data_IF_457407239038
#
_entry.id   IF_457407239038
#
_cell.length_a   1.000
_cell.length_b   1.000
_cell.length_c   1.000
_cell.angle_alpha   90.00
_cell.angle_beta   90.00
_cell.angle_gamma   90.00
#
_symmetry.space_group_name_H-M   'P 1'
#
loop_
_entity.id
_entity.type
_entity.pdbx_description
1 polymer ?
#
# COMPACT_ATOMS: atom_id res chain seq x y z
N UNK A 1 -16.89 3.80 -19.77
CA UNK A 1 -15.90 4.67 -20.65
C UNK A 1 -14.66 4.25 -20.61
N UNK A 2 -14.20 4.55 -22.16
CA UNK A 2 -12.95 4.06 -22.55
C UNK A 2 -11.86 5.73 -22.56
N UNK A 3 -11.19 5.23 -21.14
CA UNK A 3 -10.12 6.25 -21.31
C UNK A 3 -8.65 5.69 -21.54
N UNK A 4 -8.02 6.51 -22.73
CA UNK A 4 -6.81 6.37 -23.29
C UNK A 4 -5.70 6.77 -21.77
N UNK A 5 -4.60 5.70 -22.27
CA UNK A 5 -3.35 5.23 -20.83
C UNK A 5 -2.83 6.86 -21.67
N UNK A 6 -2.70 7.23 -22.53
CA UNK A 6 -1.26 8.94 -22.59
C UNK A 6 -2.03 10.02 -21.99
N UNK A 7 -2.27 10.66 -21.44
CA UNK A 7 -2.94 11.68 -21.01
C UNK A 7 -2.31 13.02 -21.83
N UNK A 8 -1.15 13.16 -22.20
CA UNK A 8 -0.66 14.48 -23.52
C UNK A 8 0.80 13.73 -23.99
N UNK A 9 1.07 14.32 -25.23
CA UNK A 9 1.97 13.48 -25.93
C UNK A 9 3.13 15.11 -25.75
N UNK A 10 4.33 15.22 -25.47
CA UNK A 10 5.23 16.81 -25.34
C UNK A 10 6.39 15.98 -26.50
N UNK A 11 6.82 16.59 -27.54
CA UNK A 11 8.25 16.24 -28.47
C UNK A 11 8.05 14.77 -29.31
N UNK A 12 6.89 14.16 -28.82
CA UNK A 12 6.85 12.82 -29.53
C UNK A 12 7.33 11.66 -28.66
N UNK A 13 6.92 12.47 -27.58
CA UNK A 13 7.34 11.15 -25.66
C UNK A 13 5.62 11.39 -25.30
N UNK A 14 5.29 10.49 -24.97
CA UNK A 14 3.95 9.99 -24.68
C UNK A 14 4.03 9.75 -23.10
N UNK A 15 2.90 11.27 -22.86
CA UNK A 15 2.88 11.01 -21.00
C UNK A 15 1.74 10.35 -20.39
N UNK A 16 1.58 9.52 -19.60
CA UNK A 16 0.95 8.31 -19.63
C UNK A 16 0.25 8.84 -18.21
N UNK A 17 -1.25 8.71 -18.09
CA UNK A 17 -1.63 8.79 -16.47
C UNK A 17 -0.98 7.93 -15.57
N UNK A 18 -0.84 6.91 -15.62
CA UNK A 18 -0.52 5.72 -14.48
C UNK A 18 1.39 6.74 -13.89
N UNK A 19 1.98 7.39 -15.19
CA UNK A 19 3.44 8.42 -14.61
C UNK A 19 2.99 9.25 -13.78
N UNK A 20 2.01 10.19 -14.43
CA UNK A 20 0.89 11.05 -13.65
C UNK A 20 0.79 10.48 -11.72
N UNK A 21 -0.44 9.95 -11.78
CA UNK A 21 -0.94 9.78 -10.97
C UNK A 21 0.39 8.84 -9.60
N UNK A 22 1.13 8.04 -10.18
CA UNK A 22 2.63 8.04 -9.23
C UNK A 22 3.31 9.46 -8.92
N UNK A 23 3.35 9.77 -9.66
CA UNK A 23 4.24 10.91 -9.38
C UNK A 23 3.42 12.43 -8.01
N UNK A 24 2.24 11.82 -8.36
CA UNK A 24 1.15 12.84 -7.49
C UNK A 24 0.89 12.07 -6.15
N UNK A 25 0.82 10.47 -5.86
CA UNK A 25 1.22 9.75 -4.64
C UNK A 25 2.45 10.02 -4.40
N UNK A 26 3.43 9.62 -4.97
CA UNK A 26 4.79 10.31 -4.17
C UNK A 26 4.78 11.52 -3.79
N UNK A 27 4.42 12.72 -4.34
CA UNK A 27 3.88 14.33 -3.97
C UNK A 27 2.95 14.06 -2.23
N UNK A 28 2.25 13.07 -2.02
CA UNK A 28 1.27 13.36 -1.37
C UNK A 28 1.88 12.47 -0.69
N UNK A 29 2.66 11.86 -0.52
CA UNK A 29 3.48 11.18 0.28
C UNK A 29 4.70 11.99 1.06
N UNK A 30 5.49 12.38 0.20
CA UNK A 30 6.37 13.28 0.61
C UNK A 30 5.53 14.99 2.10
N UNK A 31 4.50 15.34 1.34
CA UNK A 31 3.77 16.34 1.84
C UNK A 31 3.16 15.88 3.35
N UNK A 32 2.73 14.84 3.19
CA UNK A 32 2.00 13.74 4.42
C UNK A 32 3.25 14.01 5.43
N UNK A 33 4.74 13.46 4.92
CA UNK A 33 5.85 13.48 5.78
C UNK A 33 6.23 14.53 6.08
N UNK A 34 6.44 15.71 5.72
CA UNK A 34 6.51 17.18 6.26
C UNK A 34 5.98 17.84 7.05
N UNK A 35 4.64 17.25 7.07
CA UNK A 35 3.27 17.51 7.95
C UNK A 35 4.01 16.95 9.18
N UNK A 36 4.44 16.21 9.28
CA UNK A 36 4.34 15.60 10.50
C UNK A 36 6.13 15.14 11.39
N UNK A 37 7.00 15.57 10.53
CA UNK A 37 8.35 15.64 10.93
C UNK A 37 8.58 16.18 12.46
N UNK A 38 7.99 17.19 12.55
CA UNK A 38 8.05 17.78 14.02
C UNK A 38 7.20 16.93 15.33
N UNK A 39 6.05 16.57 14.84
CA UNK A 39 5.49 15.78 15.93
C UNK A 39 6.21 14.13 15.92
N UNK A 40 7.17 13.46 15.20
CA UNK A 40 8.10 12.31 15.44
C UNK A 40 9.49 13.27 16.12
N UNK A 41 9.64 14.23 16.51
CA UNK A 41 10.54 14.16 16.94
C UNK A 41 12.08 14.27 15.92
N UNK A 42 11.86 14.60 14.37
CA UNK A 42 12.59 14.41 13.39
C UNK A 42 12.59 16.02 13.33
N UNK A 43 14.01 16.35 12.38
CA UNK A 43 14.98 17.15 12.06
C UNK A 43 13.69 17.75 10.37
N UNK A 44 13.61 19.09 10.79
CA UNK A 44 13.09 19.10 9.36
C UNK A 44 13.33 19.30 8.04
N UNK A 45 12.89 18.68 7.05
CA UNK A 45 13.08 18.48 5.97
C UNK A 45 13.48 16.86 5.51
N UNK A 46 13.37 16.12 6.47
CA UNK A 46 13.73 14.81 6.63
C UNK A 46 12.88 13.59 5.78
N UNK A 47 11.81 13.97 5.15
CA UNK A 47 10.85 13.69 4.24
C UNK A 47 11.09 14.30 2.98
N UNK A 48 11.98 14.87 2.92
CA UNK A 48 12.21 15.47 1.45
C UNK A 48 13.03 14.83 0.92
N UNK A 49 14.23 14.99 2.01
CA UNK A 49 15.75 13.82 2.17
C UNK A 49 15.23 12.09 2.06
N UNK A 50 14.75 11.71 2.50
CA UNK A 50 14.61 10.70 2.16
C UNK A 50 13.42 10.22 1.18
N UNK A 51 12.72 10.52 0.48
CA UNK A 51 11.77 10.98 -1.10
C UNK A 51 13.13 11.10 -1.93
N UNK A 52 14.21 12.40 -1.85
CA UNK A 52 15.57 12.70 -3.00
C UNK A 52 15.72 11.22 -3.64
N UNK A 53 16.45 10.60 -1.37
CA UNK A 53 17.26 9.66 -1.97
C UNK A 53 16.71 8.53 -2.33
N UNK A 54 15.20 8.13 -1.60
CA UNK A 54 14.60 6.55 -1.66
C UNK A 54 14.25 6.62 -3.03
N UNK A 55 13.82 7.42 -3.50
CA UNK A 55 13.14 7.43 -5.10
C UNK A 55 14.09 6.85 -6.34
N UNK A 56 15.52 7.69 -6.31
CA UNK A 56 16.44 7.24 -7.39
C UNK A 56 16.70 5.97 -6.74
N UNK A 57 16.84 5.42 -5.68
CA UNK A 57 17.45 3.89 -4.87
C UNK A 57 16.39 3.00 -5.17
N UNK A 58 15.60 3.51 -5.03
CA UNK A 58 14.16 2.04 -5.49
C UNK A 58 13.93 2.28 -7.12
N UNK A 59 13.95 3.06 -7.78
CA UNK A 59 14.31 2.89 -9.17
C UNK A 59 15.55 2.28 -9.69
N UNK A 60 16.36 2.10 -9.42
CA UNK A 60 17.70 1.62 -9.61
C UNK A 60 17.42 0.13 -9.30
N UNK A 61 16.90 -0.34 -7.96
CA UNK A 61 17.01 -1.13 -6.98
C UNK A 61 15.65 -2.19 -7.81
N UNK A 62 14.49 -1.69 -8.40
CA UNK A 62 13.80 -2.21 -9.33
C UNK A 62 14.18 -2.57 -10.67
N UNK A 63 15.26 -1.94 -11.35
CA UNK A 63 15.68 -2.58 -12.67
C UNK A 63 16.90 -3.25 -12.48
N UNK A 64 17.41 -3.75 -11.32
CA UNK A 64 18.62 -4.34 -11.24
C UNK A 64 17.72 -5.47 -10.81
N UNK A 65 16.61 -5.32 -9.92
CA UNK A 65 16.23 -6.88 -9.86
C UNK A 65 15.44 -7.28 -10.96
N UNK A 66 15.14 -6.75 -11.46
CA UNK A 66 13.98 -7.20 -13.33
C UNK A 66 15.09 -7.38 -13.98
N UNK A 67 16.29 -7.24 -13.46
CA UNK A 67 17.54 -7.65 -14.99
C UNK A 67 17.66 -8.60 -14.79
N UNK A 68 18.10 -9.05 -13.42
CA UNK A 68 18.52 -10.40 -12.59
C UNK A 68 18.10 -11.33 -13.02
N UNK A 69 16.39 -11.30 -12.90
CA UNK A 69 15.85 -12.56 -12.60
C UNK A 69 15.01 -12.24 -14.45
N UNK A 70 15.50 -11.62 -15.16
CA UNK A 70 14.87 -12.08 -16.51
C UNK A 70 16.55 -11.75 -17.57
N UNK A 71 17.30 -12.51 -16.88
CA UNK A 71 19.23 -12.01 -17.30
C UNK A 71 19.15 -12.16 -19.02
N UNK A 72 18.35 -14.05 -19.02
CA UNK A 72 18.25 -14.68 -20.27
C UNK A 72 18.31 -13.75 -21.68
N UNK A 73 17.00 -12.68 -21.77
CA UNK A 73 16.43 -11.95 -21.99
C UNK A 73 17.66 -10.73 -22.48
N UNK A 74 18.48 -10.65 -21.69
CA UNK A 74 19.89 -9.22 -21.99
C UNK A 74 21.36 -9.92 -22.17
N UNK A 75 21.37 -10.65 -21.75
CA UNK A 75 22.70 -11.73 -22.10
C UNK A 75 22.94 -11.94 -23.40
N UNK A 76 22.57 -12.24 -24.54
CA UNK A 76 22.36 -11.32 -26.37
C UNK A 76 22.42 -10.59 -26.39
N UNK A 77 21.69 -9.46 -25.54
CA UNK A 77 21.14 -8.00 -26.32
C UNK A 77 22.34 -7.19 -25.99
N UNK A 78 22.48 -5.78 -26.47
CA UNK A 78 23.02 -5.04 -26.46
C UNK A 78 23.33 -4.35 -24.50
N UNK A 79 24.39 -4.24 -24.24
CA UNK A 79 24.42 -3.96 -22.43
C UNK A 79 23.75 -2.73 -22.30
N UNK A 80 23.51 -1.65 -22.91
CA UNK A 80 22.93 -0.77 -22.40
C UNK A 80 21.42 -0.64 -21.87
N UNK A 81 20.73 -1.69 -22.88
CA UNK A 81 19.24 -2.20 -22.51
C UNK A 81 19.54 -2.59 -20.61
N UNK A 82 20.25 -3.14 -20.03
CA UNK A 82 19.91 -2.73 -18.63
C UNK A 82 19.82 -1.82 -17.77
N UNK A 83 20.02 -0.59 -18.50
CA UNK A 83 19.76 0.67 -17.96
C UNK A 83 18.37 1.40 -18.11
N UNK A 84 17.92 0.90 -19.60
CA UNK A 84 17.03 1.43 -20.23
C UNK A 84 16.04 1.13 -18.85
N UNK A 85 15.51 2.14 -18.47
CA UNK A 85 14.38 2.17 -17.72
C UNK A 85 13.15 2.69 -17.77
N UNK A 86 13.29 3.70 -19.58
CA UNK A 86 12.34 3.93 -20.04
C UNK A 86 11.63 2.55 -20.83
N UNK A 87 12.52 2.11 -20.94
CA UNK A 87 11.96 0.33 -21.99
C UNK A 87 10.34 -0.18 -21.03
N UNK A 88 10.36 0.06 -19.63
CA UNK A 88 9.53 -0.60 -18.70
C UNK A 88 10.80 -1.61 -17.87
N UNK A 89 10.34 -2.53 -17.47
CA UNK A 89 11.20 -3.65 -16.49
C UNK A 89 11.26 -2.96 -15.42
N UNK A 90 10.13 -3.11 -14.54
CA UNK A 90 10.53 -2.40 -13.19
C UNK A 90 10.10 -3.83 -12.49
N UNK A 91 10.58 -3.95 -11.44
CA UNK A 91 10.23 -5.30 -10.32
C UNK A 91 10.19 -4.42 -9.09
N UNK A 92 9.04 -4.41 -8.52
CA UNK A 92 8.44 -3.69 -7.27
C UNK A 92 9.24 -4.29 -5.92
N UNK A 93 9.69 -5.83 -5.99
CA UNK A 93 10.33 -5.97 -4.78
C UNK A 93 12.00 -5.98 -4.86
N UNK A 94 12.37 -5.13 -6.00
CA UNK A 94 13.95 -4.77 -5.97
C UNK A 94 13.78 -3.26 -5.41
N UNK A 95 12.72 -2.49 -6.22
CA UNK A 95 12.36 -0.93 -5.64
C UNK A 95 12.25 -1.15 -3.78
N UNK A 96 11.50 -2.19 -3.20
CA UNK A 96 11.00 -1.52 -1.75
C UNK A 96 12.35 -2.05 -1.05
N UNK A 97 13.59 -3.61 -1.28
CA UNK A 97 14.66 -3.91 -0.78
C UNK A 97 15.07 -2.32 -1.26
N UNK A 98 15.36 -1.86 -2.30
CA UNK A 98 16.23 -0.90 -2.57
C UNK A 98 16.37 0.53 -1.35
N UNK A 99 14.74 0.81 -1.29
CA UNK A 99 13.80 1.71 -0.44
C UNK A 99 14.43 1.49 0.84
N UNK A 100 14.32 0.52 1.39
CA UNK A 100 14.53 0.14 2.73
C UNK A 100 15.94 0.10 3.25
N UNK A 101 16.96 -0.21 2.03
CA UNK A 101 18.64 -0.30 2.36
C UNK A 101 18.85 1.00 2.49
N UNK A 102 18.05 1.92 1.32
CA UNK A 102 18.87 3.80 1.41
C UNK A 102 18.38 4.29 2.79
N UNK A 103 16.92 3.74 2.96
CA UNK A 103 16.38 4.46 4.45
C UNK A 103 17.09 4.00 5.81
N UNK A 104 17.38 2.83 5.77
CA UNK A 104 18.51 2.40 7.18
C UNK A 104 20.09 3.22 6.88
N UNK A 105 20.60 2.99 5.67
CA UNK A 105 21.59 3.79 5.56
C UNK A 105 21.63 4.89 5.72
N UNK A 106 20.26 6.22 5.38
CA UNK A 106 19.87 7.31 5.73
C UNK A 106 20.32 7.62 7.37
N UNK A 107 19.59 6.72 7.94
CA UNK A 107 19.27 6.78 9.29
C UNK A 107 20.19 6.29 10.24
N UNK A 108 21.23 5.25 9.69
CA UNK A 108 22.41 5.68 10.23
C UNK A 108 23.17 6.88 9.95
N UNK A 109 23.20 7.22 9.42
CA UNK A 109 24.44 8.27 8.66
C UNK A 109 23.92 9.70 9.25
N UNK A 110 22.49 9.75 9.59
CA UNK A 110 21.73 11.02 10.22
C UNK A 110 21.73 10.84 11.75
N UNK A 111 21.83 9.74 12.42
CA UNK A 111 21.80 9.03 13.81
C UNK A 111 20.31 8.83 14.26
N UNK A 112 19.69 8.97 13.26
CA UNK A 112 18.23 8.71 13.39
C UNK A 112 17.47 7.67 13.43
N UNK A 113 16.44 7.35 14.03
CA UNK A 113 15.64 6.11 14.10
C UNK A 113 15.44 5.44 13.25
N UNK A 114 15.65 4.20 12.88
CA UNK A 114 14.98 3.87 11.69
C UNK A 114 13.50 3.76 11.39
N UNK A 115 12.69 3.20 13.18
CA UNK A 115 11.77 3.14 13.08
C UNK A 115 10.93 4.18 12.98
N UNK A 116 11.73 5.63 13.60
CA UNK A 116 10.87 6.66 13.21
C UNK A 116 10.59 7.28 11.59
N UNK A 117 11.37 6.91 10.91
CA UNK A 117 11.49 6.91 9.88
C UNK A 117 10.30 5.96 8.95
N UNK A 118 10.12 4.78 9.41
CA UNK A 118 9.33 4.46 9.28
C UNK A 118 7.94 4.88 8.96
N UNK A 119 7.67 4.97 10.68
CA UNK A 119 6.47 6.08 10.70
C UNK A 119 6.19 6.79 9.96
N UNK A 120 7.36 7.84 9.71
CA UNK A 120 7.00 8.52 9.05
C UNK A 120 6.69 8.34 7.43
N UNK A 121 7.20 7.75 7.16
CA UNK A 121 7.04 6.82 5.70
C UNK A 121 5.74 6.41 5.24
N UNK A 122 5.01 5.40 6.94
CA UNK A 122 3.62 4.54 6.35
C UNK A 122 2.70 5.67 6.01
N UNK A 123 2.23 6.26 6.86
CA UNK A 123 1.23 7.14 6.28
C UNK A 123 1.46 7.35 4.72
N UNK A 124 2.52 7.82 4.14
CA UNK A 124 2.76 8.27 3.07
C UNK A 124 2.75 7.40 1.76
N UNK A 125 3.26 5.85 2.01
CA UNK A 125 2.97 4.55 1.26
C UNK A 125 1.57 4.52 0.69
N UNK A 126 0.37 4.44 2.36
CA UNK A 126 -0.90 4.53 1.92
C UNK A 126 -1.19 5.70 0.85
N UNK A 127 -1.34 6.68 1.15
CA UNK A 127 -2.02 7.51 0.06
C UNK A 127 -0.88 7.66 -0.90
N UNK A 128 0.06 7.24 -1.76
CA UNK A 128 0.67 6.64 -2.67
C UNK A 128 -0.03 5.68 -3.54
N UNK A 129 -0.30 4.51 -2.44
CA UNK A 129 -1.53 3.08 -2.90
C UNK A 129 -2.57 3.87 -3.62
N UNK A 130 -3.26 4.33 -2.65
CA UNK A 130 -4.75 4.89 -2.68
C UNK A 130 -4.81 5.97 -4.07
N UNK A 131 -3.89 6.41 -4.49
CA UNK A 131 -3.69 6.86 -5.90
C UNK A 131 -3.42 6.58 -6.99
N UNK A 132 -2.12 5.55 -6.88
CA UNK A 132 -1.79 4.96 -7.70
C UNK A 132 -2.15 3.68 -8.08
N UNK A 133 -3.83 3.09 -7.63
CA UNK A 133 -4.79 2.11 -7.88
C UNK A 133 -5.15 2.47 -9.03
N UNK A 134 -5.44 4.05 -8.83
CA UNK A 134 -5.92 4.36 -10.29
C UNK A 134 -5.20 4.54 -11.21
N UNK A 135 -3.98 4.15 -11.80
CA UNK A 135 -3.39 4.24 -12.86
C UNK A 135 -3.39 2.63 -13.39
N UNK A 136 -4.27 1.54 -12.65
CA UNK A 136 -4.61 0.38 -13.39
C UNK A 136 -5.75 0.07 -13.53
N UNK A 137 -6.71 0.99 -13.16
CA UNK A 137 -8.01 1.65 -13.67
C UNK A 137 -7.48 1.97 -15.41
N UNK A 138 -7.27 3.20 -15.21
CA UNK A 138 -6.71 3.59 -16.44
C UNK A 138 -6.05 2.84 -17.51
N UNK A 139 -5.34 2.20 -17.09
CA UNK A 139 -4.14 1.05 -18.18
C UNK A 139 -5.21 -0.29 -18.21
N UNK A 140 -6.25 -0.65 -17.90
CA UNK A 140 -6.95 -1.78 -18.03
C UNK A 140 -6.47 -2.80 -17.43
N UNK A 141 -6.02 -3.02 -16.52
CA UNK A 141 -4.47 -4.25 -15.55
C UNK A 141 -5.20 -4.01 -14.35
N UNK A 142 -5.02 -4.97 -13.56
CA UNK A 142 -5.00 -5.64 -12.02
C UNK A 142 -6.57 -5.89 -11.78
N UNK A 143 -7.38 -5.83 -12.46
CA UNK A 143 -8.57 -5.87 -12.02
C UNK A 143 -9.31 -7.33 -11.12
N UNK A 144 -10.34 -7.60 -10.90
CA UNK A 144 -10.59 -8.36 -10.48
C UNK A 144 -11.16 -9.60 -11.39
N UNK A 145 -11.91 -10.71 -10.72
CA UNK A 145 -12.36 -11.57 -11.44
C UNK A 145 -13.84 -11.51 -12.27
N UNK A 146 -14.51 -11.99 -13.41
CA UNK A 146 -15.57 -11.35 -14.61
C UNK A 146 -16.76 -11.47 -13.44
N UNK A 147 -17.74 -10.56 -13.56
CA UNK A 147 -19.11 -11.06 -12.62
C UNK A 147 -20.22 -10.89 -13.72
N UNK A 148 -20.82 -12.42 -13.76
CA UNK A 148 -22.31 -12.51 -14.55
C UNK A 148 -23.62 -11.87 -14.04
N UNK A 149 -23.51 -11.49 -12.84
CA UNK A 149 -24.58 -11.23 -12.29
C UNK A 149 -24.98 -9.61 -12.52
N UNK A 150 -26.05 -9.56 -13.18
CA UNK A 150 -26.41 -8.21 -13.36
C UNK A 150 -26.99 -7.30 -12.36
N UNK A 151 -27.25 -7.71 -10.83
CA UNK A 151 -27.67 -7.09 -10.32
C UNK A 151 -26.24 -6.11 -9.36
N UNK A 152 -25.23 -6.81 -9.64
CA UNK A 152 -23.73 -6.38 -9.10
C UNK A 152 -22.96 -5.77 -10.29
N UNK A 153 -23.78 -5.34 -11.73
CA UNK A 153 -22.62 -4.85 -12.51
C UNK A 153 -22.92 -3.57 -12.38
N UNK A 154 -22.57 -2.86 -11.98
CA UNK A 154 -22.56 -0.71 -11.20
C UNK A 154 -21.50 -0.56 -10.45
N UNK A 155 -20.85 0.48 -10.94
CA UNK A 155 -19.58 0.97 -9.77
C UNK A 155 -20.34 1.16 -8.08
N UNK A 156 -19.66 1.13 -7.29
CA UNK A 156 -18.08 1.04 -7.58
C UNK A 156 -18.05 -1.01 -6.85
N UNK A 157 -19.37 -1.51 -7.28
CA UNK A 157 -18.75 -3.20 -7.04
C UNK A 157 -18.03 -3.63 -8.52
N UNK A 158 -18.50 -3.55 -9.31
CA UNK A 158 -18.46 -3.85 -10.83
C UNK A 158 -17.27 -2.40 -11.76
N UNK A 159 -17.00 -2.76 -12.63
CA UNK A 159 -16.31 -1.81 -13.45
C UNK A 159 -16.24 -2.44 -14.86
N UNK A 160 -17.12 -1.94 -15.86
CA UNK A 160 -17.10 -2.28 -16.97
C UNK A 160 -15.64 -1.92 -17.98
N UNK A 161 -15.12 -2.95 -18.14
CA UNK A 161 -13.45 -2.68 -19.19
C UNK A 161 -14.24 -3.61 -20.63
N UNK A 162 -14.79 -2.89 -21.81
CA UNK A 162 -14.77 -3.60 -23.21
C UNK A 162 -15.74 -4.69 -23.04
N UNK A 163 -16.95 -3.96 -22.15
CA UNK A 163 -18.61 -4.72 -22.22
C UNK A 163 -18.47 -6.22 -21.32
N UNK A 164 -17.22 -5.76 -20.89
CA UNK A 164 -17.35 -7.55 -19.57
C UNK A 164 -17.36 -6.66 -18.24
N UNK A 165 -17.93 -7.18 -17.39
CA UNK A 165 -17.69 -6.68 -16.08
C UNK A 165 -17.40 -7.39 -15.24
N UNK A 166 -16.17 -6.57 -14.66
CA UNK A 166 -15.03 -7.24 -13.70
C UNK A 166 -15.17 -6.47 -12.31
N UNK A 167 -15.22 -7.53 -11.28
CA UNK A 167 -14.64 -6.28 -9.63
C UNK A 167 -13.98 -5.56 -9.68
N UNK A 168 -14.47 -4.45 -9.06
CA UNK A 168 -13.18 -2.77 -9.52
C UNK A 168 -12.07 -3.21 -8.08
N UNK A 169 -11.08 -4.36 -8.18
CA UNK A 169 -10.29 -4.49 -6.90
C UNK A 169 -9.35 -2.98 -7.13
N UNK A 170 -9.31 -2.23 -8.21
CA UNK A 170 -8.35 -1.12 -8.13
C UNK A 170 -9.06 -0.11 -6.95
N UNK A 171 -10.72 0.17 -6.74
CA UNK A 171 -11.31 0.71 -6.26
C UNK A 171 -11.35 0.64 -4.55
N UNK A 172 -11.69 -0.85 -4.49
CA UNK A 172 -11.34 -1.38 -3.08
C UNK A 172 -10.07 -1.56 -2.52
N UNK A 173 -8.88 -1.08 -3.48
CA UNK A 173 -7.72 -1.11 -2.75
C UNK A 173 -7.14 0.09 -2.82
N UNK A 174 -7.76 0.83 -3.79
CA UNK A 174 -7.97 2.47 -3.00
C UNK A 174 -8.10 3.21 -1.86
N UNK A 175 -9.44 2.69 -1.98
CA UNK A 175 -10.78 3.25 -0.71
C UNK A 175 -10.31 2.28 0.70
N UNK A 176 -9.52 1.28 0.88
CA UNK A 176 -8.56 0.85 1.66
C UNK A 176 -7.90 1.76 1.82
N UNK A 177 -6.61 1.93 1.17
CA UNK A 177 -5.76 2.77 1.24
C UNK A 177 -5.84 3.80 1.75
N UNK A 178 -7.18 4.74 1.57
CA UNK A 178 -7.29 6.16 1.89
C UNK A 178 -7.54 5.40 3.27
N UNK A 179 -8.78 4.58 3.58
CA UNK A 179 -9.04 4.43 4.81
C UNK A 179 -7.75 4.45 6.03
N UNK A 180 -6.75 3.23 5.65
CA UNK A 180 -5.56 3.22 6.61
C UNK A 180 -4.65 4.80 6.38
N UNK A 181 -4.96 4.93 5.73
CA UNK A 181 -4.12 6.56 5.64
C UNK A 181 -4.63 7.69 6.82
N UNK A 182 -6.29 7.46 6.71
CA UNK A 182 -7.04 8.21 7.33
C UNK A 182 -6.62 7.68 9.03
N UNK A 183 -7.12 6.61 9.41
CA UNK A 183 -6.99 5.55 10.47
C UNK A 183 -5.28 6.36 11.35
N UNK A 184 -4.40 6.10 10.56
CA UNK A 184 -2.78 5.93 11.29
C UNK A 184 -2.57 7.61 11.34
N UNK A 185 -3.46 9.05 10.31
CA UNK A 185 -3.14 10.09 10.85
C UNK A 185 -4.10 10.67 12.10
N UNK A 186 -5.20 10.02 12.24
CA UNK A 186 -6.30 9.94 13.55
C UNK A 186 -5.51 9.33 14.60
N UNK A 187 -5.49 7.98 14.51
CA UNK A 187 -4.63 7.62 15.80
C UNK A 187 -3.56 8.22 15.89
N UNK A 188 -2.19 8.86 15.49
CA UNK A 188 -1.15 9.66 15.98
C UNK A 188 -1.89 10.76 16.25
N UNK A 189 -3.00 11.60 16.35
CA UNK A 189 -3.64 12.29 16.65
C UNK A 189 -3.51 12.39 18.01
N UNK A 190 -4.55 11.32 17.87
CA UNK A 190 -5.13 10.71 19.46
C UNK A 190 -4.11 10.16 20.34
N UNK A 191 -2.98 10.05 19.76
CA UNK A 191 -1.65 9.57 20.82
C UNK A 191 -1.90 7.90 21.26
N UNK A 192 -2.64 7.34 20.08
CA UNK A 192 -2.82 5.71 19.95
C UNK A 192 -1.31 5.23 20.23
N UNK A 193 -0.43 5.66 18.73
CA UNK A 193 0.84 5.22 18.61
C UNK A 193 2.03 5.86 19.57
N UNK A 194 2.35 5.09 20.44
CA UNK A 194 2.93 5.76 21.70
C UNK A 194 4.95 5.26 21.45
N UNK A 195 5.26 4.07 20.88
CA UNK A 195 6.45 3.63 20.29
C UNK A 195 6.90 4.21 19.08
N UNK A 196 8.27 4.25 19.02
CA UNK A 196 8.74 4.19 17.54
C UNK A 196 8.09 2.60 16.85
N UNK A 197 7.98 2.73 15.69
CA UNK A 197 7.15 1.48 14.68
C UNK A 197 5.86 1.47 14.78
N UNK A 198 5.09 2.14 15.45
CA UNK A 198 3.91 1.43 16.36
C UNK A 198 2.97 1.86 14.46
N UNK A 199 2.67 3.00 14.00
CA UNK A 199 2.19 3.84 12.88
C UNK A 199 2.75 2.46 11.88
N UNK A 200 3.98 1.97 11.56
CA UNK A 200 4.85 1.22 10.55
C UNK A 200 4.28 0.12 10.64
N UNK A 201 3.66 -0.34 12.10
CA UNK A 201 3.49 -1.69 12.13
C UNK A 201 1.92 -2.18 11.79
N UNK A 202 0.97 -0.94 12.12
CA UNK A 202 -0.49 -0.51 11.83
C UNK A 202 -0.68 -0.79 10.41
N UNK A 203 0.48 -0.03 9.71
CA UNK A 203 0.10 0.06 8.45
C UNK A 203 0.38 -1.09 7.47
N UNK A 204 1.92 -2.32 8.49
CA UNK A 204 1.74 -3.24 7.82
C UNK A 204 0.99 -4.04 7.57
N UNK A 205 0.28 -4.12 8.88
CA UNK A 205 -0.65 -5.28 9.40
C UNK A 205 -2.20 -4.79 8.24
N UNK A 206 -2.64 -4.18 8.73
CA UNK A 206 -3.64 -3.12 7.63
C UNK A 206 -3.74 -3.69 6.07
N UNK A 207 -2.33 -3.39 5.56
CA UNK A 207 -2.25 -3.30 4.13
C UNK A 207 -2.12 -4.80 3.69
N UNK A 208 -1.22 -5.36 4.62
CA UNK A 208 -1.48 -7.03 4.25
C UNK A 208 -2.73 -7.93 4.61
N UNK A 209 -3.45 -7.81 5.76
CA UNK A 209 -4.87 -8.26 5.57
C UNK A 209 -5.35 -7.81 4.09
N UNK A 210 -5.58 -6.37 3.54
CA UNK A 210 -6.17 -6.39 2.23
C UNK A 210 -5.43 -7.23 1.18
N UNK A 211 -4.22 -7.19 1.11
CA UNK A 211 -3.66 -8.15 0.17
C UNK A 211 -3.94 -9.40 0.01
N UNK A 212 -3.94 -9.61 1.36
CA UNK A 212 -4.66 -11.54 1.32
C UNK A 212 -6.00 -11.49 0.65
N UNK A 213 -7.04 -10.36 0.84
CA UNK A 213 -8.18 -10.77 0.12
C UNK A 213 -8.86 -10.15 -1.26
N UNK A 214 -8.27 -9.13 -1.66
CA UNK A 214 -8.12 -8.78 -2.73
C UNK A 214 -7.28 -9.65 -3.63
N UNK A 215 -6.28 -9.80 -3.33
CA UNK A 215 -5.37 -11.18 -3.95
C UNK A 215 -6.40 -12.32 -4.07
N UNK A 216 -7.23 -12.70 -3.34
CA UNK A 216 -8.29 -13.69 -4.12
C UNK A 216 -8.82 -13.22 -5.13
N UNK A 217 -9.56 -12.38 -5.10
CA UNK A 217 -10.17 -11.42 -6.15
C UNK A 217 -9.36 -11.31 -7.40
N UNK A 218 -7.94 -11.30 -7.31
CA UNK A 218 -7.47 -11.08 -9.01
C UNK A 218 -7.47 -12.24 -10.01
N UNK A 219 -7.05 -12.21 -10.77
CA UNK A 219 -6.77 -13.18 -11.98
C UNK A 219 -5.38 -12.98 -12.61
N UNK A 220 -4.39 -12.35 -12.28
CA UNK A 220 -2.63 -11.69 -12.71
C UNK A 220 -2.20 -11.99 -11.42
N UNK A 221 -2.35 -12.88 -10.56
CA UNK A 221 -1.68 -13.17 -8.98
C UNK A 221 -0.08 -13.79 -9.81
N UNK A 222 0.77 -13.33 -8.93
CA UNK A 222 2.25 -14.26 -9.12
C UNK A 222 1.98 -15.69 -8.34
N UNK A 223 2.60 -16.88 -8.80
CA UNK A 223 2.20 -17.94 -8.52
C UNK A 223 3.71 -18.87 -8.25
N UNK A 224 4.00 -19.22 -7.13
CA UNK A 224 5.13 -20.44 -6.30
C UNK A 224 4.27 -21.81 -6.39
N UNK A 225 4.28 -22.38 -7.32
CA UNK A 225 3.53 -23.78 -7.47
C UNK A 225 2.02 -23.21 -7.38
N UNK A 226 0.99 -24.01 -6.59
CA UNK A 226 -0.25 -23.66 -6.31
C UNK A 226 -0.38 -22.17 -5.31
N UNK A 227 0.38 -21.57 -4.88
CA UNK A 227 0.46 -20.60 -4.04
C UNK A 227 0.56 -18.93 -4.88
N UNK A 228 -0.59 -18.45 -4.24
CA UNK A 228 -0.28 -16.94 -4.60
C UNK A 228 0.66 -16.37 -3.94
N UNK A 229 1.77 -16.13 -4.39
CA UNK A 229 3.46 -15.34 -3.47
C UNK A 229 2.92 -14.38 -2.82
N UNK A 230 1.48 -13.46 -3.25
CA UNK A 230 1.73 -12.37 -2.36
C UNK A 230 0.57 -12.68 -1.55
N UNK A 231 -0.20 -13.56 -1.61
CA UNK A 231 -0.93 -13.98 -0.51
C UNK A 231 -0.20 -14.64 1.28
N UNK A 232 1.00 -15.48 0.74
CA UNK A 232 1.78 -16.25 1.15
C UNK A 232 2.74 -14.58 2.37
N UNK A 233 3.05 -13.77 1.49
CA UNK A 233 4.17 -12.86 1.85
C UNK A 233 3.16 -12.05 2.73
N UNK A 234 2.24 -11.80 2.35
CA UNK A 234 0.80 -11.08 3.57
C UNK A 234 0.74 -11.54 4.84
N UNK A 235 0.64 -12.97 4.91
CA UNK A 235 0.30 -13.46 5.71
C UNK A 235 1.20 -13.96 6.82
N UNK A 236 2.51 -13.48 5.98
CA UNK A 236 3.99 -13.74 6.84
C UNK A 236 4.35 -12.37 7.37
N UNK A 237 3.77 -11.50 6.92
CA UNK A 237 3.94 -10.03 7.10
C UNK A 237 2.74 -10.27 8.31
N UNK A 238 1.66 -10.08 8.27
CA UNK A 238 0.69 -10.15 9.16
C UNK A 238 0.96 -11.07 10.53
N UNK A 239 1.50 -12.07 10.28
CA UNK A 239 2.50 -12.87 11.39
C UNK A 239 3.32 -12.26 12.45
N UNK A 240 4.23 -12.04 11.65
CA UNK A 240 5.34 -11.31 12.10
C UNK A 240 4.84 -9.58 13.00
N UNK A 241 4.30 -9.31 12.37
CA UNK A 241 3.08 -7.96 12.97
C UNK A 241 2.89 -8.53 14.52
N UNK A 242 1.88 -9.30 14.76
CA UNK A 242 1.39 -9.92 15.40
C UNK A 242 2.34 -10.63 17.00
N UNK A 243 3.20 -10.99 16.50
CA UNK A 243 4.23 -11.63 17.38
C UNK A 243 5.04 -10.67 17.87
N UNK A 244 5.59 -9.25 16.62
CA UNK A 244 5.81 -7.94 17.94
C UNK A 244 5.12 -7.30 18.82
N UNK A 245 4.03 -7.16 18.64
CA UNK A 245 3.25 -6.44 19.65
C UNK A 245 3.17 -7.50 20.55
N UNK A 246 3.00 -9.12 20.57
CA UNK A 246 3.22 -10.17 21.58
C UNK A 246 4.42 -9.24 22.61
N UNK A 247 5.67 -9.11 21.57
CA UNK A 247 6.66 -9.42 22.53
C UNK A 247 6.90 -7.76 22.66
N UNK A 248 6.16 -6.61 22.06
CA UNK A 248 6.02 -5.75 22.96
C UNK A 248 5.57 -4.81 24.14
N UNK A 249 4.03 -5.91 24.15
CA UNK A 249 3.47 -5.24 25.10
C UNK A 249 1.90 -6.44 25.34
N UNK A 250 2.34 -6.95 26.05
CA UNK A 250 0.69 -8.20 26.67
C UNK A 250 -0.39 -7.79 26.82
N UNK A 251 -1.30 -8.84 26.54
CA UNK A 251 -2.88 -8.79 26.77
C UNK A 251 -3.62 -7.71 25.77
N UNK A 252 -3.32 -6.19 25.96
CA UNK A 252 -3.69 -4.75 25.50
C UNK A 252 -3.04 -5.19 24.00
N UNK A 253 -2.09 -5.34 23.67
CA UNK A 253 -2.11 -4.93 22.15
C UNK A 253 -2.64 -6.09 21.29
N UNK A 254 -2.57 -7.25 21.80
CA UNK A 254 -3.52 -8.70 21.43
C UNK A 254 -4.91 -8.51 20.94
N UNK A 255 -5.54 -7.19 22.01
CA UNK A 255 -7.05 -6.64 21.84
C UNK A 255 -7.21 -5.92 21.26
N UNK A 256 -6.28 -4.88 20.69
CA UNK A 256 -6.25 -4.01 19.92
C UNK A 256 -6.33 -4.60 18.33
N UNK A 257 -5.47 -5.75 18.24
CA UNK A 257 -5.13 -6.53 16.67
C UNK A 257 -6.66 -7.41 16.61
N UNK A 258 -7.17 -8.28 17.63
CA UNK A 258 -8.42 -9.02 17.28
C UNK A 258 -9.30 -7.70 16.95
N UNK A 259 -9.77 -6.85 17.74
CA UNK A 259 -10.93 -5.73 17.15
C UNK A 259 -10.71 -5.59 15.53
N UNK A 260 -9.31 -5.13 15.30
CA UNK A 260 -8.72 -4.48 13.70
C UNK A 260 -9.39 -6.03 12.87
N UNK A 261 -8.76 -7.17 13.33
CA UNK A 261 -9.16 -8.33 12.74
C UNK A 261 -10.47 -8.97 12.76
N UNK A 262 -11.65 -8.34 13.55
CA UNK A 262 -12.68 -8.82 13.81
C UNK A 262 -13.57 -7.72 12.52
N UNK A 263 -13.04 -6.77 12.55
CA UNK A 263 -13.13 -5.51 11.75
C UNK A 263 -13.44 -5.86 10.17
N UNK A 264 -11.79 -6.26 10.00
CA UNK A 264 -11.60 -6.73 8.58
C UNK A 264 -12.49 -8.00 8.39
N UNK A 265 -12.54 -8.59 9.25
CA UNK A 265 -12.95 -9.99 8.75
C UNK A 265 -14.70 -10.02 8.48
N UNK A 266 -15.07 -8.71 9.14
CA UNK A 266 -16.92 -8.84 9.24
C UNK A 266 -16.95 -7.62 7.69
N UNK A 267 -16.05 -7.28 7.46
CA UNK A 267 -15.54 -5.91 6.18
C UNK A 267 -15.73 -7.53 5.11
N UNK A 268 -14.59 -8.01 4.90
CA UNK A 268 -14.20 -8.85 4.22
C UNK A 268 -15.23 -10.06 3.77
N UNK A 269 -16.11 -10.76 4.81
CA UNK A 269 -17.37 -11.17 5.06
C UNK A 269 -18.57 -10.72 4.33
N UNK A 270 -18.69 -9.88 4.66
CA UNK A 270 -19.89 -8.41 3.88
C UNK A 270 -19.56 -8.16 2.62
N UNK A 271 -18.59 -8.06 2.20
CA UNK A 271 -18.01 -8.01 0.57
C UNK A 271 -18.46 -9.35 0.06
N UNK A 272 -18.15 -10.57 0.69
CA UNK A 272 -18.08 -11.93 -0.31
C UNK A 272 -19.86 -12.55 0.05
N UNK A 273 -20.55 -11.69 0.80
CA UNK A 273 -21.85 -11.90 0.77
C UNK A 273 -22.64 -10.88 -0.26
N UNK A 274 -21.59 -10.14 -0.82
CA UNK A 274 -22.57 -9.10 -2.27
C UNK A 274 -22.99 -8.05 -1.41
N UNK A 275 -22.83 -8.05 -0.49
CA UNK A 275 -23.18 -6.37 0.60
C UNK A 275 -22.24 -5.38 0.83
N UNK A 276 -21.50 -4.72 -0.62
CA UNK A 276 -20.66 -4.17 -0.43
C UNK A 276 -20.65 -2.74 0.38
N UNK A 277 -21.89 -1.76 0.39
CA UNK A 277 -22.61 -0.76 0.79
C UNK A 277 -22.47 -1.27 2.74
N UNK A 278 -22.76 -2.34 3.05
CA UNK A 278 -22.50 -2.43 4.14
C UNK A 278 -21.10 -3.14 4.72
N UNK A 279 -20.56 -3.51 3.95
CA UNK A 279 -18.87 -3.92 4.22
C UNK A 279 -18.17 -2.33 4.38
N UNK A 280 -18.13 -1.99 3.70
CA UNK A 280 -17.54 -0.11 4.07
C UNK A 280 -18.09 0.40 5.29
N UNK A 281 -19.34 0.61 5.40
CA UNK A 281 -20.15 0.98 6.66
C UNK A 281 -19.94 0.06 8.13
N UNK A 282 -19.27 -1.60 7.99
CA UNK A 282 -19.10 -2.07 8.98
C UNK A 282 -17.78 -1.57 9.19
N UNK A 283 -16.78 -1.15 8.59
CA UNK A 283 -15.13 -1.25 8.16
C UNK A 283 -15.09 -0.10 8.98
N UNK A 284 -16.13 1.15 8.80
CA UNK A 284 -16.31 2.84 9.07
C UNK A 284 -16.62 2.84 10.97
N UNK A 285 -17.73 1.79 10.77
CA UNK A 285 -17.98 1.61 12.55
C UNK A 285 -16.91 0.43 13.33
N UNK A 286 -16.33 0.03 12.70
CA UNK A 286 -15.58 -0.68 13.73
C UNK A 286 -14.39 -0.46 13.93
N UNK A 287 -13.33 -0.01 12.87
CA UNK A 287 -12.37 1.50 13.28
C UNK A 287 -12.77 2.54 14.16
N UNK A 288 -14.10 2.89 13.87
CA UNK A 288 -14.77 4.06 15.16
C UNK A 288 -15.27 3.56 16.37
N UNK A 289 -15.56 2.40 16.75
CA UNK A 289 -15.47 1.17 18.06
C UNK A 289 -14.17 0.69 18.02
N UNK A 290 -13.17 0.95 17.46
CA UNK A 290 -11.75 0.26 18.28
C UNK A 290 -11.03 1.35 18.81
N UNK A 291 -11.28 2.97 18.20
CA UNK A 291 -10.46 3.99 18.47
C UNK A 291 -11.80 4.55 19.66
N UNK A 292 -13.15 4.16 20.12
CA UNK A 292 -13.83 4.27 21.23
C UNK A 292 -13.56 3.61 22.51
N UNK A 293 -13.53 2.48 22.15
CA UNK A 293 -13.40 1.57 23.31
C UNK A 293 -11.73 1.71 23.71
N UNK A 294 -10.85 2.00 23.12
CA UNK A 294 -9.58 2.52 23.35
C UNK A 294 -9.74 3.46 24.45
N UNK A 295 -10.59 4.79 24.00
CA UNK A 295 -10.59 5.82 24.82
C UNK A 295 -11.44 5.80 26.42
N UNK A 296 -12.28 4.72 25.96
CA UNK A 296 -13.46 4.32 27.23
C UNK A 296 -12.05 3.82 28.41
N UNK A 297 -11.37 2.97 28.12
CA UNK A 297 -10.40 2.29 29.28
C UNK A 297 -9.82 3.26 29.75
N UNK A 298 -8.89 4.83 29.11
CA UNK A 298 -8.13 5.73 29.55
C UNK A 298 -8.86 6.81 30.82
N UNK A 299 -10.38 6.17 30.61
CA UNK A 299 -11.31 7.51 31.36
C UNK A 299 -11.54 7.14 32.73
N UNK A 300 -11.33 5.49 33.41
CA UNK A 300 -11.49 4.79 34.14
C UNK A 300 -10.42 4.12 34.88
N UNK A 301 -9.01 5.30 34.87
CA UNK A 301 -7.27 4.81 35.38
C UNK A 301 -7.30 6.17 35.69
#
# INVERSE_FOLDING_TARGET
>A
MMIDPVAFTIGGIDVQWYGILIVTGMALGCLTGMLREQRLGLPRDTAVDLTLLGVPCAIVGARVYYVAFAWQSYAQGPFWRVFAVWEGGLAIYGGLIAALISGYAYARVKKLSFLRLADLAAPGFAIGQCVGRWGNFVNREAYGVAVSNAALQFFPVCVDIEGTWYAATFFYESAWCLIVFIFLLMAERRRFFRRAGDTFLWYAFLYALERACVEGLRTDSLYLGTLRVSQLLSLCAAAAVLVIWGLRGGRRAAWRAVWALAAVALAAALMHAGMLAAGLGALIAALALGVWAYTAEDVSA
#
